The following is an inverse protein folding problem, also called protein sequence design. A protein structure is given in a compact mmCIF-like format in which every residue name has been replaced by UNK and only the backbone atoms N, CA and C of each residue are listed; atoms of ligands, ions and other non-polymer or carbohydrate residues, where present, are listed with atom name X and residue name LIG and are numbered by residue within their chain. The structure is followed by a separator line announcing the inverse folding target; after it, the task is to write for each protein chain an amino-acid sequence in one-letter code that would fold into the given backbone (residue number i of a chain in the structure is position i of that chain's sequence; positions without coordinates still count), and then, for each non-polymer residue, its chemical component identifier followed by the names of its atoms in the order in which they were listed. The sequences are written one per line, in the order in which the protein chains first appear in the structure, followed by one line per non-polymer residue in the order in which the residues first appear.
data_IF_528152305158
#
_entry.id   IF_528152305158
#
_cell.length_a   1.000
_cell.length_b   1.000
_cell.length_c   1.000
_cell.angle_alpha   90.00
_cell.angle_beta   90.00
_cell.angle_gamma   90.00
#
_symmetry.space_group_name_H-M   'P 1'
#
loop_
_entity.id
_entity.type
_entity.pdbx_description
1 polymer ?
#
# COMPACT_ATOMS: atom_id res chain seq x y z
N UNK A 1 -30.04 -3.29 37.41
CA UNK A 1 -29.32 -2.98 36.79
C UNK A 1 -28.81 -3.90 35.89
N UNK A 2 -29.37 -4.05 34.40
CA UNK A 2 -28.28 -5.37 33.74
C UNK A 2 -27.55 -4.37 32.94
N UNK A 3 -26.27 -5.05 33.12
CA UNK A 3 -25.33 -4.47 32.77
C UNK A 3 -25.20 -5.36 31.27
N UNK A 4 -24.94 -4.72 30.22
CA UNK A 4 -25.09 -5.08 28.53
C UNK A 4 -23.54 -5.42 28.46
N UNK A 5 -22.77 -6.23 28.55
CA UNK A 5 -22.08 -7.08 27.51
C UNK A 5 -21.72 -6.43 26.12
N UNK A 6 -20.60 -5.91 26.39
CA UNK A 6 -20.23 -4.97 24.74
C UNK A 6 -19.49 -6.45 24.02
N UNK A 7 -20.11 -6.44 22.84
CA UNK A 7 -19.53 -7.95 22.14
C UNK A 7 -18.49 -7.37 21.29
N UNK A 8 -16.99 -7.94 21.16
CA UNK A 8 -15.88 -7.39 20.87
C UNK A 8 -16.14 -7.61 19.09
N UNK A 9 -16.09 -6.35 18.53
CA UNK A 9 -16.71 -5.69 17.40
C UNK A 9 -15.10 -6.46 16.31
N UNK A 10 -14.77 -7.03 15.90
CA UNK A 10 -13.78 -7.56 14.87
C UNK A 10 -13.44 -6.03 13.63
N UNK A 11 -12.36 -5.91 14.22
CA UNK A 11 -11.96 -4.64 13.53
C UNK A 11 -10.97 -5.41 12.25
N UNK A 12 -11.41 -5.05 10.54
CA UNK A 12 -11.30 -5.62 9.50
C UNK A 12 -10.15 -4.33 8.60
N UNK A 13 -8.77 -4.47 8.62
CA UNK A 13 -8.30 -3.75 7.91
C UNK A 13 -7.66 -3.88 6.71
N UNK A 14 -7.27 -2.94 5.69
CA UNK A 14 -7.02 -3.28 4.11
C UNK A 14 -5.82 -4.12 4.21
N UNK A 15 -5.29 -4.87 3.40
CA UNK A 15 -4.34 -5.16 3.05
C UNK A 15 -3.04 -4.46 3.05
N UNK A 16 -1.74 -4.70 3.71
CA UNK A 16 -1.05 -3.82 3.71
C UNK A 16 0.11 -3.19 1.94
N UNK A 17 0.00 -4.81 1.39
CA UNK A 17 0.69 -4.81 0.38
C UNK A 17 -0.43 -5.13 -0.88
N UNK A 18 -0.67 -4.22 -1.92
CA UNK A 18 -1.65 -4.66 -2.84
C UNK A 18 -0.67 -4.40 -4.53
N UNK A 19 -1.62 -5.39 -5.05
CA UNK A 19 -1.13 -4.97 -6.49
C UNK A 19 -1.11 -4.00 -7.37
N UNK A 20 -0.19 -3.63 -8.29
CA UNK A 20 0.10 -2.57 -9.01
C UNK A 20 -1.22 -2.15 -9.46
N UNK A 21 -2.39 -2.62 -9.74
CA UNK A 21 -3.84 -2.94 -10.66
C UNK A 21 -4.48 -2.55 -9.44
N UNK A 22 -4.93 -2.88 -8.29
CA UNK A 22 -5.38 -2.02 -7.15
C UNK A 22 -4.29 -0.73 -6.72
N UNK A 23 -3.24 -0.57 -6.54
CA UNK A 23 -2.56 0.43 -5.97
C UNK A 23 -2.93 1.78 -7.25
N UNK A 24 -2.85 1.24 -8.23
CA UNK A 24 -3.40 2.26 -9.16
C UNK A 24 -4.69 3.10 -9.08
N UNK A 25 -5.55 2.20 -8.89
CA UNK A 25 -7.53 2.22 -8.26
C UNK A 25 -7.30 3.43 -7.39
N UNK A 26 -6.44 2.74 -6.14
CA UNK A 26 -6.73 3.87 -4.59
C UNK A 26 -5.94 4.77 -4.76
N UNK A 27 -4.71 4.94 -5.66
CA UNK A 27 -4.17 5.88 -5.52
C UNK A 27 -4.02 7.28 -6.48
N UNK A 28 -5.03 6.84 -7.42
CA UNK A 28 -5.05 7.77 -8.50
C UNK A 28 -4.06 7.72 -9.77
N UNK A 29 -2.93 7.04 -9.50
CA UNK A 29 -1.96 7.00 -10.31
C UNK A 29 -2.06 5.97 -11.47
N UNK A 30 -1.44 6.09 -12.68
CA UNK A 30 -1.49 5.29 -13.48
C UNK A 30 -0.53 3.42 -13.12
N UNK A 31 -0.71 2.73 -13.81
CA UNK A 31 0.15 1.60 -13.90
C UNK A 31 1.53 1.65 -14.38
N UNK A 32 1.49 2.93 -15.74
CA UNK A 32 2.85 3.24 -16.07
C UNK A 32 3.65 4.18 -15.20
N UNK A 33 2.54 5.15 -14.51
CA UNK A 33 3.22 5.89 -13.28
C UNK A 33 4.05 4.84 -12.26
N UNK A 34 3.58 4.19 -12.08
CA UNK A 34 4.16 3.36 -10.96
C UNK A 34 5.31 2.51 -11.50
N UNK A 35 5.07 1.87 -12.43
CA UNK A 35 6.21 1.23 -13.19
C UNK A 35 7.54 1.88 -13.42
N UNK A 36 7.00 2.96 -14.16
CA UNK A 36 8.29 3.98 -13.98
C UNK A 36 9.05 4.37 -12.55
N UNK A 37 7.86 4.56 -11.85
CA UNK A 37 8.91 5.26 -10.26
C UNK A 37 9.59 3.95 -9.61
N UNK A 38 9.38 2.80 -10.06
CA UNK A 38 10.25 1.81 -9.60
C UNK A 38 11.59 1.34 -10.48
N UNK A 39 11.04 1.49 -12.27
CA UNK A 39 12.21 1.47 -13.19
C UNK A 39 13.05 2.91 -12.57
N UNK A 40 13.15 3.89 -12.61
CA UNK A 40 13.39 5.42 -12.13
C UNK A 40 14.36 5.05 -11.05
N UNK A 41 14.08 4.39 -10.28
CA UNK A 41 14.59 4.22 -8.59
C UNK A 41 14.07 5.09 -7.65
N UNK A 42 12.99 5.80 -8.07
CA UNK A 42 12.29 6.67 -7.30
C UNK A 42 11.35 5.99 -6.34
N UNK A 43 11.22 4.93 -6.55
CA UNK A 43 10.41 3.54 -5.53
C UNK A 43 11.48 2.77 -5.10
N UNK A 44 11.50 2.41 -3.73
CA UNK A 44 12.69 1.51 -3.77
C UNK A 44 12.39 0.22 -3.00
N UNK A 45 12.71 -1.08 -3.64
CA UNK A 45 12.51 -2.20 -3.48
C UNK A 45 12.51 -2.50 -1.57
N UNK A 46 11.64 -3.16 -0.83
CA UNK A 46 11.40 -3.32 0.57
C UNK A 46 10.78 -1.89 0.93
N UNK A 47 10.93 -0.54 0.60
CA UNK A 47 10.30 0.14 1.21
C UNK A 47 8.74 0.80 0.57
N UNK A 48 8.73 0.66 -1.01
CA UNK A 48 7.50 1.52 -1.70
C UNK A 48 7.04 0.11 -2.78
N UNK A 49 7.90 -0.55 -2.42
CA UNK A 49 7.38 -1.80 -3.21
C UNK A 49 7.99 -2.80 -2.88
N UNK A 50 7.59 -4.35 -2.84
CA UNK A 50 8.03 -5.94 -2.85
C UNK A 50 8.29 -6.89 -3.84
N UNK A 51 9.24 -7.57 -3.67
CA UNK A 51 8.56 -8.51 -4.91
C UNK A 51 8.63 -9.95 -4.44
N UNK A 52 6.95 -10.80 -4.39
CA UNK A 52 6.96 -11.50 -3.93
C UNK A 52 7.95 -13.17 -4.39
N UNK A 53 7.67 -14.08 -3.55
CA UNK A 53 8.45 -15.08 -4.10
C UNK A 53 8.16 -16.03 -5.27
N UNK A 54 6.83 -15.51 -5.75
CA UNK A 54 6.24 -16.21 -7.38
C UNK A 54 6.68 -14.82 -8.59
N UNK A 55 7.21 -13.99 -7.96
CA UNK A 55 7.62 -13.15 -8.80
C UNK A 55 6.75 -11.50 -8.89
N UNK A 56 5.49 -11.88 -8.61
CA UNK A 56 4.70 -10.74 -8.33
C UNK A 56 5.06 -9.45 -7.53
N UNK A 57 4.71 -8.64 -8.35
CA UNK A 57 4.99 -6.94 -7.61
C UNK A 57 3.96 -6.22 -7.01
N UNK A 58 4.25 -6.48 -5.50
CA UNK A 58 2.88 -5.69 -4.73
C UNK A 58 4.06 -4.13 -4.55
N UNK A 59 2.64 -3.09 -3.75
CA UNK A 59 3.03 -2.06 -3.52
C UNK A 59 2.65 -1.69 -2.10
N UNK A 60 3.76 -1.33 -1.44
CA UNK A 60 3.71 -0.90 0.04
C UNK A 60 2.85 0.24 0.39
N UNK A 61 1.23 -0.05 0.82
CA UNK A 61 0.37 1.43 0.84
C UNK A 61 0.99 2.19 1.79
N UNK A 62 1.81 1.81 3.49
CA UNK A 62 2.64 2.71 3.95
C UNK A 62 3.89 3.53 3.81
N UNK A 63 4.14 2.54 2.83
CA UNK A 63 5.52 3.38 1.52
C UNK A 63 5.39 4.15 0.95
N UNK A 64 4.55 3.68 0.12
CA UNK A 64 3.61 5.30 -1.04
C UNK A 64 3.06 6.42 0.03
N UNK A 65 2.78 6.32 1.43
CA UNK A 65 2.46 7.33 2.11
C UNK A 65 3.28 8.35 2.30
N UNK A 66 4.24 6.90 3.03
CA UNK A 66 5.84 8.23 3.27
C UNK A 66 6.40 8.41 2.25
N UNK A 67 6.03 7.89 0.93
CA UNK A 67 6.70 8.71 -0.02
C UNK A 67 6.35 9.97 -0.33
N UNK A 68 4.78 10.14 -0.45
CA UNK A 68 4.19 11.58 -0.42
C UNK A 68 4.23 12.37 0.45
N UNK A 69 4.12 11.97 1.75
CA UNK A 69 4.52 13.08 2.75
C UNK A 69 5.44 13.66 2.49
N UNK A 70 7.04 12.68 2.26
CA UNK A 70 8.33 13.52 1.94
C UNK A 70 8.24 14.22 1.08
N UNK A 71 7.52 14.37 -0.05
CA UNK A 71 8.18 15.10 -1.10
C UNK A 71 7.40 16.20 -1.12
N UNK A 72 6.47 16.48 0.62
CA UNK A 72 5.81 17.95 0.83
C UNK A 72 6.44 19.04 0.82
N UNK A 73 7.72 18.21 1.77
CA UNK A 73 9.17 19.27 2.51
C UNK A 73 10.06 20.24 2.08
#
# INVERSE_FOLDING_TARGET
MLQRAVEPAVQVAPAPYVTIALAATITGLTEKAIRRKIEAGKWIEGREWIRSCDGGIFISMAGYRQWVEKGQA
#
